data_IF_014230099430
#
_entry.id   IF_014230099430
#
_cell.length_a   1.000
_cell.length_b   1.000
_cell.length_c   1.000
_cell.angle_alpha   90.00
_cell.angle_beta   90.00
_cell.angle_gamma   90.00
#
_symmetry.space_group_name_H-M   'P 1'
#
loop_
_entity.id
_entity.type
_entity.pdbx_description
1 polymer ?
#
# COMPACT_ATOMS: atom_id res chain seq x y z
N UNK A 1 19.21 -7.93 -21.85
CA UNK A 1 17.92 -8.64 -22.06
C UNK A 1 16.68 -8.49 -20.88
N UNK A 2 15.21 -8.83 -21.62
CA UNK A 2 14.30 -8.02 -20.95
C UNK A 2 14.35 -8.96 -19.27
N UNK A 3 14.03 -8.30 -18.46
CA UNK A 3 14.21 -9.05 -17.05
C UNK A 3 13.47 -10.25 -17.14
N UNK A 4 14.07 -11.53 -16.82
CA UNK A 4 13.08 -12.33 -16.81
C UNK A 4 12.75 -12.81 -14.99
N UNK A 5 11.15 -13.71 -15.24
CA UNK A 5 11.11 -13.42 -13.64
C UNK A 5 12.08 -14.50 -12.60
N UNK A 6 12.48 -13.62 -12.10
CA UNK A 6 13.53 -14.77 -11.08
C UNK A 6 13.12 -15.99 -10.49
N UNK A 7 14.01 -16.78 -10.19
CA UNK A 7 13.25 -18.64 -9.64
C UNK A 7 13.19 -18.12 -7.67
N UNK A 8 12.68 -18.92 -7.66
CA UNK A 8 12.30 -18.86 -6.03
C UNK A 8 13.56 -18.96 -5.18
N UNK A 9 14.87 -19.93 -5.52
CA UNK A 9 16.44 -19.49 -5.26
C UNK A 9 16.45 -17.51 -5.09
N UNK A 10 16.23 -17.29 -6.66
CA UNK A 10 17.23 -16.50 -6.51
C UNK A 10 16.17 -15.01 -5.43
N UNK A 11 14.90 -14.74 -5.57
CA UNK A 11 14.40 -14.03 -4.69
C UNK A 11 14.22 -14.83 -2.66
N UNK A 12 14.31 -15.97 -3.02
CA UNK A 12 14.81 -15.84 -1.39
C UNK A 12 16.32 -15.09 -0.94
N UNK A 13 17.39 -15.52 -2.03
CA UNK A 13 18.49 -14.98 -2.06
C UNK A 13 18.69 -13.25 -1.50
N UNK A 14 17.11 -12.52 -2.27
CA UNK A 14 16.85 -10.87 -2.08
C UNK A 14 16.89 -10.83 -0.63
N UNK A 15 16.06 -11.47 0.44
CA UNK A 15 16.18 -11.60 1.64
C UNK A 15 17.76 -11.18 2.25
N UNK A 16 18.46 -11.80 1.75
CA UNK A 16 20.20 -11.03 2.29
C UNK A 16 20.89 -10.22 1.21
N UNK A 17 20.70 -10.24 0.37
CA UNK A 17 21.13 -9.35 -0.56
C UNK A 17 20.63 -7.87 -0.58
N UNK A 18 19.52 -7.93 -0.76
CA UNK A 18 18.67 -6.88 -0.39
C UNK A 18 18.35 -6.28 0.45
N UNK A 19 18.67 -6.49 1.64
CA UNK A 19 18.49 -6.07 3.27
C UNK A 19 19.09 -5.02 4.07
N UNK A 20 17.75 -4.05 4.22
CA UNK A 20 18.37 -2.85 5.00
C UNK A 20 18.44 -3.23 6.69
N UNK A 21 18.32 -4.39 6.79
CA UNK A 21 18.55 -4.69 8.72
C UNK A 21 20.20 -3.79 8.81
N UNK A 22 20.20 -3.20 10.28
CA UNK A 22 21.07 -2.70 10.62
C UNK A 22 21.87 -1.37 9.67
N UNK A 23 21.05 -0.99 8.71
CA UNK A 23 21.55 0.19 8.02
C UNK A 23 21.34 1.17 8.78
N UNK A 24 20.73 1.68 9.53
CA UNK A 24 20.26 2.83 10.52
C UNK A 24 20.39 2.30 11.72
N UNK A 25 20.96 1.30 12.13
CA UNK A 25 21.23 0.76 13.47
C UNK A 25 20.44 -0.04 14.27
N UNK A 26 20.65 -0.98 15.08
CA UNK A 26 19.99 -2.39 15.35
C UNK A 26 18.56 -1.76 16.21
N UNK A 27 18.18 -0.60 16.81
CA UNK A 27 17.49 0.24 17.40
C UNK A 27 16.28 0.28 16.47
N UNK A 28 16.80 0.44 15.21
CA UNK A 28 15.60 1.57 14.40
C UNK A 28 14.40 0.25 13.88
N UNK A 29 13.64 0.91 14.09
CA UNK A 29 12.17 0.65 13.21
C UNK A 29 11.26 1.48 12.28
N UNK A 30 11.83 2.22 11.43
CA UNK A 30 11.51 2.94 10.29
C UNK A 30 11.85 2.51 8.95
N UNK A 31 12.85 1.56 8.80
CA UNK A 31 12.75 1.11 7.44
C UNK A 31 13.42 2.24 6.44
N UNK A 32 12.84 2.14 5.37
CA UNK A 32 12.78 2.86 4.44
C UNK A 32 12.86 3.95 4.45
N UNK A 33 11.52 4.39 5.83
CA UNK A 33 11.32 5.87 5.81
C UNK A 33 12.05 6.16 6.10
N UNK A 34 13.50 6.47 6.63
CA UNK A 34 14.67 6.86 6.73
C UNK A 34 15.44 7.79 5.60
N UNK A 35 14.86 6.98 4.50
CA UNK A 35 15.35 8.02 3.69
C UNK A 35 14.30 9.32 2.87
N UNK A 36 13.68 9.61 3.98
CA UNK A 36 12.87 10.88 3.59
C UNK A 36 13.94 11.87 4.70
N UNK A 37 13.97 12.82 4.22
CA UNK A 37 14.42 14.11 5.13
C UNK A 37 14.17 15.53 5.02
N UNK A 38 14.21 16.56 5.58
CA UNK A 38 13.47 17.69 5.61
C UNK A 38 14.13 18.36 3.94
N UNK A 39 15.17 17.62 3.34
CA UNK A 39 15.63 18.21 2.30
C UNK A 39 14.50 17.81 0.90
N UNK A 40 14.36 16.70 1.28
CA UNK A 40 13.70 15.43 0.08
C UNK A 40 12.18 16.21 0.35
N UNK A 41 11.70 16.54 1.40
CA UNK A 41 10.64 16.98 1.68
C UNK A 41 10.11 18.45 0.93
N UNK A 42 10.84 19.54 1.20
CA UNK A 42 10.87 20.88 0.96
C UNK A 42 11.30 20.84 -0.92
N UNK A 43 12.16 19.90 -1.59
CA UNK A 43 12.31 19.69 -2.96
C UNK A 43 11.20 19.57 -3.29
N UNK A 44 10.23 18.25 -2.72
CA UNK A 44 8.90 17.32 -2.84
C UNK A 44 7.53 18.95 -3.24
N UNK A 45 7.71 19.61 -2.30
CA UNK A 45 6.85 20.86 -1.43
C UNK A 45 7.10 21.59 -2.79
N UNK A 46 8.37 21.82 -3.40
CA UNK A 46 8.74 22.77 -4.56
C UNK A 46 8.26 22.65 -5.89
N UNK A 47 7.72 21.09 -6.17
CA UNK A 47 6.94 20.76 -7.09
C UNK A 47 5.63 21.11 -7.59
N UNK A 48 4.74 21.99 -6.40
CA UNK A 48 3.45 22.03 -6.15
C UNK A 48 3.53 23.44 -7.05
N UNK A 49 2.49 23.16 -8.37
CA UNK A 49 2.44 25.04 -9.55
C UNK A 49 0.99 25.13 -8.93
N UNK A 50 0.39 24.27 -9.25
CA UNK A 50 -1.39 24.65 -9.54
C UNK A 50 -2.38 24.48 -8.25
N UNK A 51 -1.40 23.83 -7.21
CA UNK A 51 -2.07 23.67 -6.19
C UNK A 51 -3.61 22.60 -6.08
N UNK A 52 -3.83 21.66 -7.12
CA UNK A 52 -4.53 20.86 -7.52
C UNK A 52 -4.37 19.73 -6.71
N UNK A 53 -4.93 19.23 -5.64
CA UNK A 53 -4.94 17.75 -4.79
C UNK A 53 -5.69 16.66 -5.65
N UNK A 54 -4.89 15.52 -5.99
CA UNK A 54 -5.81 14.60 -6.47
C UNK A 54 -6.17 13.30 -4.56
N UNK A 55 -7.04 12.80 -4.80
CA UNK A 55 -7.30 11.63 -3.82
C UNK A 55 -6.53 10.42 -4.28
N UNK A 56 -5.84 9.61 -3.59
CA UNK A 56 -5.47 8.50 -3.93
C UNK A 56 -6.19 7.38 -3.26
N UNK A 57 -7.09 7.53 -2.72
CA UNK A 57 -8.23 7.12 -1.70
C UNK A 57 -9.32 6.65 -2.45
N UNK A 58 -9.90 5.15 -2.23
CA UNK A 58 -10.73 4.56 -2.13
C UNK A 58 -12.01 5.40 -1.16
N UNK A 59 -13.05 6.10 -1.47
CA UNK A 59 -14.29 5.18 -1.04
C UNK A 59 -14.48 4.32 -0.09
N UNK A 60 -14.74 4.10 1.32
CA UNK A 60 -14.96 2.96 1.89
C UNK A 60 -16.20 2.86 1.39
N UNK A 61 -16.24 1.41 1.03
CA UNK A 61 -17.93 1.00 0.54
C UNK A 61 -18.35 -0.05 1.69
N UNK A 62 -19.73 0.08 2.24
CA UNK A 62 -20.28 -0.55 2.94
C UNK A 62 -21.05 -1.63 2.78
N UNK A 63 -21.00 -2.23 1.68
CA UNK A 63 -21.98 -3.27 0.75
C UNK A 63 -20.90 -4.17 0.75
N UNK A 64 -21.21 -5.66 0.54
CA UNK A 64 -20.78 -7.05 0.56
C UNK A 64 -20.18 -6.74 -0.88
N UNK A 65 -18.97 -7.42 -1.23
CA UNK A 65 -18.80 -8.30 -3.11
C UNK A 65 -18.16 -9.16 -2.78
N UNK A 66 -17.55 -9.80 -3.86
CA UNK A 66 -16.52 -10.59 -3.74
C UNK A 66 -15.12 -10.71 -3.51
N UNK A 67 -14.55 -9.52 -3.79
CA UNK A 67 -13.30 -8.24 -3.27
C UNK A 67 -13.25 -7.99 -2.04
N UNK A 68 -14.83 -8.34 -0.99
CA UNK A 68 -14.54 -7.56 0.19
C UNK A 68 -14.55 -8.82 1.30
N UNK A 69 -13.30 -9.06 1.86
CA UNK A 69 -12.77 -10.03 2.95
C UNK A 69 -13.53 -9.92 4.11
N UNK A 70 -13.68 -8.29 4.44
CA UNK A 70 -14.11 -8.20 5.76
C UNK A 70 -15.15 -6.99 5.53
N UNK A 71 -16.50 -7.31 5.35
CA UNK A 71 -17.20 -5.90 5.42
C UNK A 71 -17.17 -4.72 6.22
N UNK A 72 -16.97 -3.39 6.08
CA UNK A 72 -17.08 -1.94 6.99
C UNK A 72 -18.14 -2.04 7.33
N UNK A 73 -18.32 -1.96 9.05
CA UNK A 73 -19.82 -1.78 9.80
C UNK A 73 -19.55 -0.52 9.88
N UNK A 74 -21.21 0.31 9.31
CA UNK A 74 -21.52 1.89 9.66
C UNK A 74 -22.35 1.97 10.33
N UNK A 75 -23.06 2.46 11.53
CA UNK A 75 -24.26 2.92 11.59
C UNK A 75 -23.92 4.13 12.73
N UNK A 76 -25.35 4.87 12.70
CA UNK A 76 -25.80 6.04 13.37
C UNK A 76 -25.79 5.57 14.96
N UNK A 77 -24.94 6.08 15.71
CA UNK A 77 -25.27 6.25 16.84
C UNK A 77 -26.35 7.18 17.55
N UNK A 78 -26.43 8.13 16.67
CA UNK A 78 -27.36 9.15 17.23
C UNK A 78 -27.34 10.04 15.36
N UNK A 79 -28.74 10.14 14.89
CA UNK A 79 -29.01 11.04 13.82
C UNK A 79 -30.10 11.59 14.31
N UNK A 80 -30.20 13.00 13.17
CA UNK A 80 -31.35 14.09 12.75
C UNK A 80 -32.60 13.68 12.97
N UNK A 81 -33.04 12.48 12.75
CA UNK A 81 -34.25 11.82 12.39
C UNK A 81 -34.99 11.43 13.89
N UNK A 82 -33.94 10.98 15.07
CA UNK A 82 -34.75 11.51 16.23
C UNK A 82 -34.71 12.47 17.13
N UNK A 83 -34.25 13.66 16.14
CA UNK A 83 -34.23 14.97 16.58
C UNK A 83 -35.54 15.84 15.58
N UNK A 84 -35.75 15.43 14.28
CA UNK A 84 -36.93 15.96 13.86
C UNK A 84 -38.24 15.49 14.67
N UNK A 85 -38.38 13.80 15.61
CA UNK A 85 -40.01 13.05 15.56
C UNK A 85 -39.85 13.15 16.58
N UNK A 86 -38.81 13.96 18.08
CA UNK A 86 -38.91 14.02 18.96
C UNK A 86 -38.35 12.51 19.85
N UNK A 87 -38.20 11.26 19.13
CA UNK A 87 -37.60 9.80 19.64
C UNK A 87 -36.26 10.00 19.62
N UNK A 88 -35.46 11.03 20.23
CA UNK A 88 -33.92 10.80 20.34
C UNK A 88 -33.34 9.87 21.03
N UNK A 89 -31.94 8.92 20.75
CA UNK A 89 -31.89 7.84 21.54
C UNK A 89 -30.89 8.83 22.79
N UNK A 90 -29.97 9.90 22.69
CA UNK A 90 -29.52 10.49 23.30
C UNK A 90 -30.43 11.26 24.73
N UNK A 91 -29.71 11.71 25.98
CA UNK A 91 -30.00 12.71 26.83
C UNK A 91 -29.71 13.74 26.17
N UNK A 92 -28.88 13.89 25.52
CA UNK A 92 -27.67 15.52 24.97
C UNK A 92 -28.66 16.69 24.87
N UNK A 93 -28.42 17.89 25.38
CA UNK A 93 -28.81 19.11 24.85
C UNK A 93 -28.79 19.45 23.37
N UNK A 94 -27.60 19.47 22.83
CA UNK A 94 -27.00 19.32 21.98
C UNK A 94 -27.92 18.74 20.50
N UNK A 95 -28.25 19.30 19.70
CA UNK A 95 -28.45 18.46 18.18
C UNK A 95 -27.60 17.87 17.49
N UNK A 96 -27.17 16.71 17.57
CA UNK A 96 -25.41 16.59 16.29
C UNK A 96 -25.89 14.63 15.47
N UNK A 97 -25.33 14.48 15.06
CA UNK A 97 -25.40 13.23 14.53
C UNK A 97 -24.18 12.36 14.87
N UNK A 98 -24.01 11.27 14.89
CA UNK A 98 -22.75 10.49 15.44
C UNK A 98 -23.05 9.16 14.98
N UNK A 99 -21.57 8.87 14.79
CA UNK A 99 -21.22 7.68 14.20
C UNK A 99 -20.67 6.32 14.76
N UNK A 100 -20.53 5.39 14.44
CA UNK A 100 -20.14 4.58 14.65
C UNK A 100 -19.34 3.58 13.10
N UNK A 101 -17.56 3.56 13.75
CA UNK A 101 -17.33 2.65 12.21
C UNK A 101 -16.67 1.65 12.65
N UNK A 102 -16.85 0.26 12.18
CA UNK A 102 -15.96 -0.58 12.03
C UNK A 102 -15.24 -0.97 10.84
N UNK A 103 -13.21 -1.11 11.45
CA UNK A 103 -12.99 -1.44 10.03
C UNK A 103 -11.93 -2.18 10.30
N UNK A 104 -11.72 -3.22 9.20
CA UNK A 104 -10.48 -3.88 9.03
C UNK A 104 -9.66 -3.88 7.92
N UNK A 105 -8.56 -2.90 8.44
CA UNK A 105 -7.46 -1.92 6.72
C UNK A 105 -6.99 -3.30 6.31
N UNK A 106 -6.71 -4.42 6.86
CA UNK A 106 -6.02 -5.61 5.70
C UNK A 106 -7.32 -6.23 4.57
N UNK A 107 -6.77 -6.19 3.43
CA UNK A 107 -8.19 -6.51 2.77
C UNK A 107 -8.08 -5.74 0.94
N UNK A 108 -8.96 -5.19 -0.05
CA UNK A 108 -8.91 -5.40 -1.23
C UNK A 108 -9.53 -4.19 -1.46
N UNK A 109 -10.84 -3.18 -0.34
CA UNK A 109 -11.29 -2.31 -0.33
C UNK A 109 -11.05 -1.08 0.06
N UNK A 110 -9.92 -1.16 0.90
CA UNK A 110 -10.13 0.28 2.01
C UNK A 110 -8.42 0.26 1.72
N UNK A 111 -8.30 1.71 1.03
CA UNK A 111 -6.88 1.98 0.91
C UNK A 111 -6.35 2.14 2.54
N UNK A 112 -4.91 1.96 2.38
CA UNK A 112 -4.34 1.45 3.88
C UNK A 112 -2.98 1.43 3.42
N UNK A 113 -1.76 1.72 4.45
CA UNK A 113 -0.40 1.06 4.75
C UNK A 113 -0.09 0.05 5.77
N UNK A 114 0.46 -0.74 5.40
CA UNK A 114 1.25 -1.84 5.85
C UNK A 114 2.59 -1.60 6.77
N UNK A 115 2.11 -1.51 7.82
CA UNK A 115 3.62 -1.19 8.87
C UNK A 115 4.39 -2.06 8.79
N UNK A 116 5.63 -2.22 9.19
CA UNK A 116 6.60 -3.27 8.82
C UNK A 116 6.16 -4.49 10.03
N UNK A 117 5.43 -4.54 11.44
CA UNK A 117 4.90 -5.27 11.95
C UNK A 117 3.64 -6.36 11.26
N UNK A 118 3.59 -5.91 9.97
CA UNK A 118 2.53 -6.53 8.98
C UNK A 118 2.54 -8.09 8.67
N UNK A 119 3.96 -8.59 8.00
CA UNK A 119 4.40 -9.51 7.56
C UNK A 119 5.52 -10.12 8.21
N UNK A 120 5.95 -11.76 8.41
CA UNK A 120 7.07 -12.41 8.51
C UNK A 120 7.39 -13.05 8.34
N UNK A 121 8.86 -13.43 8.32
CA UNK A 121 9.77 -14.36 7.43
C UNK A 121 10.35 -14.97 8.43
N UNK A 122 10.25 -16.56 8.52
CA UNK A 122 11.61 -17.31 9.88
C UNK A 122 10.61 -16.91 11.01
N UNK A 123 9.82 -16.09 11.39
CA UNK A 123 9.57 -15.85 12.44
C UNK A 123 10.07 -14.47 12.81
N UNK A 124 10.61 -13.75 12.35
CA UNK A 124 11.51 -12.42 12.23
C UNK A 124 10.48 -11.43 11.69
N UNK A 125 10.67 -10.16 11.82
CA UNK A 125 10.15 -8.85 11.32
C UNK A 125 11.70 -7.75 10.80
N UNK A 126 11.21 -6.57 10.38
CA UNK A 126 12.18 -5.22 10.30
C UNK A 126 13.49 -6.19 11.19
N UNK A 127 14.38 -5.42 11.36
CA UNK A 127 15.84 -5.63 11.60
C UNK A 127 16.03 -6.64 12.98
N UNK A 128 15.60 -8.00 12.31
CA UNK A 128 16.06 -9.01 13.42
C UNK A 128 14.40 -9.33 14.18
N UNK A 129 13.87 -8.37 14.31
CA UNK A 129 12.58 -8.33 15.64
C UNK A 129 12.08 -9.41 15.63
N UNK A 130 11.60 -10.11 16.66
CA UNK A 130 10.85 -11.44 16.93
C UNK A 130 9.71 -11.20 16.49
N UNK A 131 8.48 -12.11 15.90
CA UNK A 131 7.69 -11.45 15.46
C UNK A 131 6.83 -11.42 16.25
N UNK A 132 6.91 -12.49 17.52
CA UNK A 132 6.10 -12.80 18.67
C UNK A 132 5.29 -11.47 19.69
N UNK A 133 6.33 -10.37 18.93
CA UNK A 133 6.30 -8.91 19.74
C UNK A 133 4.89 -8.09 18.96
N UNK A 134 4.27 -8.71 17.85
CA UNK A 134 3.26 -8.15 17.49
C UNK A 134 1.93 -9.89 18.20
N UNK A 135 1.22 -9.28 18.91
CA UNK A 135 0.37 -10.42 19.66
C UNK A 135 -0.82 -9.69 19.76
N UNK A 136 -1.84 -10.43 19.95
CA UNK A 136 -3.74 -10.41 19.87
C UNK A 136 -4.48 -9.43 21.42
N UNK A 137 -3.12 -9.33 22.17
CA UNK A 137 -3.61 -8.97 23.89
C UNK A 137 -3.22 -7.69 23.62
N UNK A 138 -1.64 -6.97 23.40
CA UNK A 138 -1.32 -5.77 22.99
C UNK A 138 -1.09 -4.77 21.69
N UNK A 139 -1.27 -5.81 20.84
CA UNK A 139 -1.11 -5.27 19.11
C UNK A 139 0.51 -5.38 18.58
N UNK A 140 0.49 -4.32 18.06
CA UNK A 140 2.02 -4.40 17.47
C UNK A 140 2.38 -3.49 18.43
N UNK A 141 3.26 -3.87 19.31
CA UNK A 141 4.49 -3.31 20.14
C UNK A 141 5.85 -2.20 19.79
N UNK A 142 6.35 -2.86 18.36
CA UNK A 142 7.05 -2.65 17.60
C UNK A 142 6.64 -2.03 16.23
N UNK A 143 7.64 -1.56 15.60
CA UNK A 143 7.41 -1.34 13.78
C UNK A 143 5.72 -1.05 13.35
N UNK A 144 5.09 -0.57 14.93
CA UNK A 144 3.66 -0.22 14.47
C UNK A 144 3.22 1.03 13.68
N UNK A 145 2.19 1.24 13.04
CA UNK A 145 1.71 2.61 12.12
C UNK A 145 2.19 3.55 12.77
N UNK A 146 1.98 3.39 14.05
CA UNK A 146 2.41 5.02 15.24
C UNK A 146 3.65 5.82 14.92
N UNK A 147 4.13 4.84 13.87
CA UNK A 147 5.87 5.65 13.75
C UNK A 147 5.53 6.16 12.73
N UNK A 148 4.72 6.23 11.76
CA UNK A 148 4.63 7.45 10.93
C UNK A 148 3.43 8.41 11.10
N UNK A 149 3.35 8.66 12.66
CA UNK A 149 2.24 10.02 13.09
C UNK A 149 2.03 11.42 12.66
N UNK A 150 3.11 11.25 12.34
CA UNK A 150 3.68 13.07 11.54
C UNK A 150 3.49 12.93 10.28
N UNK A 151 2.97 11.60 9.54
CA UNK A 151 2.78 11.22 8.36
C UNK A 151 3.73 11.59 7.32
N UNK A 152 3.41 10.76 5.93
CA UNK A 152 4.72 10.68 4.60
C UNK A 152 4.76 11.99 3.94
N UNK A 153 5.73 13.16 3.84
CA UNK A 153 5.59 14.22 3.15
C UNK A 153 6.87 14.13 1.87
N UNK A 154 6.78 13.33 0.77
CA UNK A 154 7.29 13.06 -0.58
C UNK A 154 7.26 13.15 -1.68
N UNK A 155 8.64 13.48 -2.24
CA UNK A 155 7.83 13.20 -3.86
C UNK A 155 7.64 11.90 -4.18
N UNK A 156 6.10 12.19 -4.86
CA UNK A 156 5.48 10.51 -5.52
C UNK A 156 5.53 10.68 -6.89
N UNK A 157 5.70 9.53 -6.80
CA UNK A 157 6.52 9.21 -8.37
C UNK A 157 4.91 8.26 -8.98
N UNK A 158 3.86 8.21 -9.74
CA UNK A 158 3.27 7.55 -10.54
C UNK A 158 3.69 6.94 -11.80
N UNK A 159 3.98 5.68 -11.45
CA UNK A 159 3.83 4.84 -12.80
C UNK A 159 2.68 4.00 -13.62
N UNK A 160 2.46 4.22 -14.44
CA UNK A 160 0.69 4.12 -15.20
C UNK A 160 1.38 3.20 -15.67
N UNK A 161 1.25 1.53 -16.18
CA UNK A 161 1.85 0.73 -16.45
C UNK A 161 0.66 0.52 -17.76
N UNK A 162 -0.83 0.49 -17.40
CA UNK A 162 -1.67 0.36 -18.54
C UNK A 162 -1.12 1.82 -19.46
N UNK A 163 -0.59 2.48 -19.22
CA UNK A 163 -0.47 3.92 -20.20
C UNK A 163 1.06 3.28 -21.17
N UNK A 164 1.85 2.59 -20.41
CA UNK A 164 3.42 2.69 -20.95
C UNK A 164 3.05 1.46 -21.84
N UNK A 165 2.13 0.49 -21.45
CA UNK A 165 2.15 -1.12 -22.15
C UNK A 165 0.86 -0.77 -23.47
N UNK A 166 0.09 0.39 -23.23
CA UNK A 166 -1.18 0.78 -24.33
C UNK A 166 -1.93 -0.20 -23.94
N UNK A 167 -2.36 -0.69 -23.01
CA UNK A 167 -3.43 -1.50 -22.62
C UNK A 167 -4.19 -1.02 -21.64
N UNK A 168 -5.84 -1.19 -21.14
CA UNK A 168 -6.44 -0.79 -19.85
C UNK A 168 -6.12 -1.12 -18.89
N UNK A 169 -5.57 -2.58 -18.59
CA UNK A 169 -5.02 -3.00 -17.24
C UNK A 169 -4.42 -4.07 -17.74
N UNK A 170 -3.18 -4.34 -16.57
CA UNK A 170 -2.51 -5.92 -16.36
C UNK A 170 -3.76 -6.48 -15.81
N UNK A 171 -2.98 -7.97 -16.82
CA UNK A 171 -4.20 -8.94 -16.38
C UNK A 171 -3.56 -9.57 -15.05
N UNK A 172 -5.00 -10.34 -14.51
CA UNK A 172 -4.43 -11.15 -13.23
C UNK A 172 -3.33 -12.70 -13.84
N UNK A 173 -2.77 -12.39 -12.22
CA UNK A 173 -1.59 -13.63 -12.72
C UNK A 173 -0.27 -12.77 -13.40
N UNK A 174 -0.24 -11.68 -14.23
CA UNK A 174 1.23 -10.63 -14.78
C UNK A 174 1.62 -9.88 -13.70
N UNK A 175 2.41 -10.02 -13.96
CA UNK A 175 3.74 -8.60 -12.39
C UNK A 175 4.04 -7.60 -13.87
N UNK A 176 3.89 -6.90 -13.18
CA UNK A 176 4.52 -5.26 -13.53
C UNK A 176 6.37 -5.83 -13.36
N UNK A 177 6.79 -5.41 -14.83
CA UNK A 177 8.42 -5.53 -14.88
C UNK A 177 8.96 -4.21 -14.64
N UNK A 178 10.34 -4.82 -14.09
CA UNK A 178 11.42 -3.57 -14.41
C UNK A 178 11.12 -2.90 -15.48
N UNK A 179 11.12 -3.75 -16.71
CA UNK A 179 11.32 -2.75 -17.98
C UNK A 179 9.86 -1.36 -18.11
N UNK A 180 8.87 -2.04 -17.57
CA UNK A 180 7.63 -0.92 -17.25
C UNK A 180 8.70 0.40 -16.78
N UNK A 181 9.01 0.33 -15.75
CA UNK A 181 9.44 1.08 -14.91
C UNK A 181 10.66 2.12 -15.60
N UNK A 182 11.78 1.90 -16.33
CA UNK A 182 12.40 2.08 -16.81
C UNK A 182 12.27 2.74 -18.25
N UNK A 183 10.90 2.03 -18.91
CA UNK A 183 10.28 2.51 -20.35
C UNK A 183 9.13 3.97 -19.73
N UNK A 184 8.70 3.71 -17.99
CA UNK A 184 8.35 5.31 -17.94
C UNK A 184 9.02 6.36 -17.61
N UNK A 185 10.10 5.87 -16.97
CA UNK A 185 10.72 6.76 -16.89
C UNK A 185 11.80 7.40 -18.29
N UNK A 186 11.54 6.93 -18.85
CA UNK A 186 12.47 7.48 -20.18
C UNK A 186 11.22 8.25 -21.04
N UNK A 187 10.36 7.42 -21.27
CA UNK A 187 8.80 7.87 -21.87
C UNK A 187 8.50 9.33 -21.25
N UNK A 188 8.39 9.38 -20.18
CA UNK A 188 7.96 10.33 -19.52
C UNK A 188 8.84 11.72 -18.72
N UNK A 189 10.15 11.18 -19.00
CA UNK A 189 11.25 12.49 -18.73
C UNK A 189 11.39 12.61 -17.60
N UNK A 190 11.19 11.24 -16.15
CA UNK A 190 11.79 11.49 -14.99
C UNK A 190 12.69 10.39 -14.62
N UNK A 191 13.08 10.19 -13.24
CA UNK A 191 13.94 9.63 -12.57
C UNK A 191 13.49 9.62 -10.93
N UNK A 192 12.96 7.63 -10.55
CA UNK A 192 12.82 7.49 -9.37
C UNK A 192 14.51 7.89 -8.70
N UNK A 193 14.40 8.80 -7.45
CA UNK A 193 15.46 9.41 -6.66
C UNK A 193 14.79 8.58 -5.08
N UNK A 194 16.12 8.51 -4.21
CA UNK A 194 16.05 8.36 -2.65
C UNK A 194 15.00 9.30 -2.42
N UNK A 195 14.92 8.33 -1.59
CA UNK A 195 12.81 9.12 -0.60
C UNK A 195 12.11 9.36 -1.51
N UNK A 196 11.62 9.00 -2.47
CA UNK A 196 10.47 8.47 -3.38
C UNK A 196 8.93 7.45 -2.92
N UNK A 197 8.15 8.41 -2.74
CA UNK A 197 7.04 7.34 -2.71
C UNK A 197 6.35 6.87 -4.10
N UNK A 198 6.55 5.84 -4.28
CA UNK A 198 6.85 4.91 -6.08
C UNK A 198 5.04 4.41 -5.80
N UNK A 199 4.70 4.81 -6.50
CA UNK A 199 3.14 4.26 -7.23
C UNK A 199 3.19 3.67 -8.41
N UNK A 200 2.50 2.56 -8.17
CA UNK A 200 2.12 1.40 -9.24
C UNK A 200 1.04 1.53 -9.45
N UNK A 201 0.53 2.27 -10.85
CA UNK A 201 -0.99 1.30 -11.25
C UNK A 201 -0.86 0.57 -12.28
N UNK A 202 -1.41 -0.24 -11.46
CA UNK A 202 -2.03 -1.77 -12.83
C UNK A 202 -3.38 -1.23 -13.59
N UNK A 203 -4.27 -0.25 -13.06
CA UNK A 203 -5.46 -0.56 -14.20
C UNK A 203 -6.44 -1.07 -13.27
N UNK A 204 -6.23 -1.92 -12.16
CA UNK A 204 -6.99 -3.28 -11.35
C UNK A 204 -8.50 -2.50 -11.46
N UNK A 205 -8.23 -0.70 -10.31
CA UNK A 205 -9.89 -0.55 -10.45
C UNK A 205 -10.67 0.18 -11.04
N UNK A 206 -9.76 0.34 -12.29
CA UNK A 206 -10.57 0.77 -13.54
C UNK A 206 -11.51 -0.89 -14.25
N UNK A 207 -10.67 -2.00 -13.98
CA UNK A 207 -11.04 -3.36 -14.21
C UNK A 207 -12.19 -3.64 -13.56
N UNK A 208 -11.96 -3.65 -12.27
CA UNK A 208 -13.06 -3.71 -11.15
C UNK A 208 -14.59 -2.65 -11.27
N UNK A 209 -14.25 -1.62 -12.12
CA UNK A 209 -15.81 -0.66 -12.26
C UNK A 209 -15.86 -1.44 -13.47
N UNK A 210 -15.61 -1.44 -14.42
CA UNK A 210 -16.38 -1.82 -15.30
C UNK A 210 -16.43 -3.44 -15.32
N UNK A 211 -16.03 -4.82 -15.19
CA UNK A 211 -16.29 -5.84 -15.15
C UNK A 211 -17.31 -6.45 -14.27
N UNK A 212 -16.94 -5.63 -12.62
CA UNK A 212 -17.35 -5.84 -11.56
C UNK A 212 -16.46 -6.35 -10.71
N UNK A 213 -16.79 -6.68 -9.15
CA UNK A 213 -15.74 -7.23 -8.42
C UNK A 213 -15.72 -8.90 -8.11
N UNK A 214 -14.21 -9.32 -8.50
CA UNK A 214 -13.69 -10.82 -8.21
C UNK A 214 -13.22 -10.96 -7.13
N UNK A 215 -13.22 -12.17 -6.79
CA UNK A 215 -12.46 -12.57 -5.14
C UNK A 215 -10.81 -12.70 -5.79
N UNK A 216 -10.04 -11.95 -5.25
CA UNK A 216 -8.94 -11.91 -6.05
C UNK A 216 -7.77 -12.95 -5.63
N UNK A 217 -8.02 -14.04 -4.78
CA UNK A 217 -7.85 -15.52 -4.29
C UNK A 217 -7.81 -16.48 -5.36
N UNK A 218 -9.29 -16.56 -6.10
CA UNK A 218 -9.94 -17.36 -6.92
C UNK A 218 -9.19 -16.77 -8.39
N UNK A 219 -9.92 -15.64 -8.43
CA UNK A 219 -9.30 -14.81 -10.42
C UNK A 219 -7.99 -14.34 -10.65
N UNK A 220 -6.82 -14.17 -9.25
CA UNK A 220 -5.89 -13.40 -9.34
C UNK A 220 -5.89 -12.10 -9.09
N UNK A 221 -4.77 -11.58 -9.39
CA UNK A 221 -4.07 -9.76 -8.92
C UNK A 221 -3.24 -9.68 -9.58
N UNK A 222 -2.86 -8.69 -10.31
CA UNK A 222 -1.56 -7.94 -10.91
C UNK A 222 -1.10 -7.45 -9.32
N UNK A 223 0.54 -7.24 -9.77
CA UNK A 223 0.93 -6.44 -8.60
C UNK A 223 2.59 -6.10 -9.64
N UNK A 224 3.15 -5.74 -8.74
CA UNK A 224 4.75 -5.44 -9.04
C UNK A 224 5.70 -7.32 -8.94
N UNK A 225 6.12 -7.16 -9.49
CA UNK A 225 7.08 -8.66 -10.19
C UNK A 225 7.94 -8.60 -9.12
N UNK A 226 8.71 -9.30 -8.34
CA UNK A 226 9.54 -9.83 -7.34
C UNK A 226 11.09 -9.18 -8.05
N UNK A 227 10.84 -9.52 -9.36
CA UNK A 227 12.29 -8.44 -10.54
C UNK A 227 12.41 -7.52 -10.00
N UNK A 228 11.73 -6.38 -9.53
CA UNK A 228 10.89 -4.69 -9.46
C UNK A 228 12.19 -4.56 -8.22
N UNK A 229 12.69 -5.67 -6.71
CA UNK A 229 12.81 -5.61 -5.64
C UNK A 229 14.29 -4.77 -6.18
N UNK A 230 15.54 -5.28 -6.83
CA UNK A 230 16.52 -4.76 -6.99
C UNK A 230 16.50 -3.38 -7.60
N UNK A 231 15.41 -2.96 -8.53
CA UNK A 231 15.35 -1.60 -8.90
C UNK A 231 14.78 -0.66 -7.94
N UNK A 232 14.25 -1.20 -6.88
CA UNK A 232 13.36 -0.32 -5.28
C UNK A 232 14.74 -0.22 -4.71
N UNK A 233 15.55 -1.15 -4.27
CA UNK A 233 16.68 -0.72 -3.32
C UNK A 233 17.48 0.08 -3.83
N UNK A 234 18.56 -0.89 -4.96
CA UNK A 234 19.41 0.44 -5.92
C UNK A 234 18.87 1.99 -5.34
N UNK A 235 17.59 2.07 -6.15
CA UNK A 235 16.64 3.23 -6.19
C UNK A 235 16.55 4.00 -4.55
N UNK A 236 16.64 3.31 -3.24
CA UNK A 236 16.49 3.80 -2.16
C UNK A 236 14.97 4.27 -1.87
N UNK A 237 13.78 3.50 -2.39
CA UNK A 237 12.47 4.04 -2.79
C UNK A 237 12.24 3.80 -0.83
N UNK A 238 11.66 4.86 -0.55
CA UNK A 238 11.15 5.17 0.95
C UNK A 238 9.36 4.51 0.96
N UNK A 239 8.84 4.25 -0.04
CA UNK A 239 7.62 3.55 0.24
C UNK A 239 6.93 2.69 -1.07
N UNK A 240 6.85 2.02 -1.09
CA UNK A 240 5.73 1.75 -2.25
C UNK A 240 4.39 1.20 -1.88
N UNK A 241 3.77 1.42 -3.35
CA UNK A 241 2.29 1.34 -3.51
C UNK A 241 1.67 1.06 -4.49
N UNK A 242 0.12 0.30 -4.71
CA UNK A 242 -0.14 -0.17 -5.73
C UNK A 242 -1.64 0.15 -5.75
N UNK A 243 -2.99 -0.26 -6.80
CA UNK A 243 -4.13 0.18 -6.99
C UNK A 243 -4.24 -1.33 -6.52
N UNK A 244 -3.77 -2.22 -6.29
CA UNK A 244 -3.94 -3.80 -5.68
C UNK A 244 -3.15 -4.29 -4.63
N UNK A 245 -2.72 -6.06 -4.15
CA UNK A 245 -2.38 -5.87 -3.45
C UNK A 245 -0.48 -5.88 -3.80
N UNK A 246 0.52 -5.64 -3.19
CA UNK A 246 1.80 -5.59 -3.48
C UNK A 246 2.12 -6.59 -4.31
N UNK A 247 1.87 -7.79 -4.31
CA UNK A 247 2.36 -9.27 -4.89
C UNK A 247 1.47 -9.80 -6.06
N UNK A 248 1.86 -10.34 -6.95
CA UNK A 248 1.09 -11.50 -7.80
C UNK A 248 0.33 -12.42 -6.89
N UNK A 249 -0.54 -12.66 -7.61
CA UNK A 249 -1.33 -13.63 -7.02
C UNK A 249 -2.42 -13.96 -8.61
N UNK A 250 -2.14 -15.45 -8.33
CA UNK A 250 -1.64 -16.50 -7.07
C UNK A 250 0.13 -16.24 -7.11
N UNK A 251 0.86 -16.60 -6.06
CA UNK A 251 2.36 -16.68 -5.74
C UNK A 251 2.42 -17.06 -6.93
N UNK A 252 3.73 -16.85 -7.61
CA UNK A 252 4.66 -17.33 -8.26
C UNK A 252 5.66 -18.29 -8.11
N UNK A 253 6.31 -17.95 -6.44
CA UNK A 253 6.86 -18.88 -5.83
C UNK A 253 6.28 -19.87 -5.11
N UNK A 254 7.10 -21.51 -4.37
CA UNK A 254 6.39 -22.31 -3.80
C UNK A 254 6.07 -21.94 -2.35
N UNK A 255 7.32 -21.92 -2.02
CA UNK A 255 7.59 -21.21 -0.69
C UNK A 255 6.95 -19.91 0.03
N UNK A 256 6.92 -18.89 -0.42
CA UNK A 256 6.36 -17.42 -0.44
C UNK A 256 4.83 -17.36 -1.16
#
# INVERSE_FOLDING_TARGET
MPATIPTEEEVLAYFEKLSNWGRWGEDDQLGTLNFLSDENTRKAVSLVREGRTISCARTISWEPAPDVSSTPIHYMVESGEGWASGDKISARPNQAATDFFGLVFHGYTITHIDSLAHFFWKGKMYNGRPAHLISTSRGATVESVELVKDGIMARGVLVDVPLIRGIDWVERGEGVMPEDILAAEERCGFRIQEGDVLLIRTGNLHRRNVEGAVNPREAGSPACQAACLPLFHERSVAVMGSDTGNDVMPSQYVSM
#
